data_IF_645580085498
#
_entry.id   IF_645580085498
#
_cell.length_a   1.000
_cell.length_b   1.000
_cell.length_c   1.000
_cell.angle_alpha   90.00
_cell.angle_beta   90.00
_cell.angle_gamma   90.00
#
_symmetry.space_group_name_H-M   'P 1'
#
loop_
_entity.id
_entity.type
_entity.pdbx_description
1 polymer ?
#
# COMPACT_ATOMS: atom_id res chain seq x y z
N UNK A 1 20.38 -13.68 2.48
CA UNK A 1 20.56 -12.25 2.85
C UNK A 1 20.29 -11.17 1.34
N UNK A 2 21.25 -11.36 0.85
CA UNK A 2 21.30 -9.56 -0.20
C UNK A 2 20.08 -9.70 -0.73
N UNK A 3 19.15 -10.92 -1.22
CA UNK A 3 18.28 -10.85 -2.14
C UNK A 3 17.06 -10.61 -1.17
N UNK A 4 17.09 -10.56 0.13
CA UNK A 4 15.92 -10.16 0.88
C UNK A 4 16.17 -8.87 1.48
N UNK A 5 17.27 -8.11 1.64
CA UNK A 5 17.46 -7.21 2.16
C UNK A 5 16.95 -5.70 0.70
N UNK A 6 17.34 -6.82 -0.58
CA UNK A 6 16.93 -6.18 -1.90
C UNK A 6 15.25 -6.05 -1.86
N UNK A 7 14.49 -7.08 -2.06
CA UNK A 7 13.48 -7.12 -1.70
C UNK A 7 12.22 -6.09 -0.65
N UNK A 8 13.09 -6.18 0.23
CA UNK A 8 12.71 -5.54 1.39
C UNK A 8 12.57 -3.85 0.78
N UNK A 9 13.99 -3.39 0.38
CA UNK A 9 14.17 -2.38 0.26
C UNK A 9 13.18 -1.88 -1.11
N UNK A 10 13.03 -2.48 -1.98
CA UNK A 10 12.17 -2.39 -3.14
C UNK A 10 10.53 -2.21 -2.75
N UNK A 11 10.44 -3.02 -1.52
CA UNK A 11 8.64 -2.71 -1.29
C UNK A 11 8.65 -1.85 -0.20
N UNK A 12 9.90 -1.15 0.73
CA UNK A 12 9.65 0.11 0.85
C UNK A 12 9.50 1.13 0.12
N UNK A 13 10.76 1.26 -0.96
CA UNK A 13 10.58 2.46 -1.99
C UNK A 13 9.30 2.62 -2.64
N UNK A 14 8.61 0.98 -2.95
CA UNK A 14 7.67 1.26 -3.61
C UNK A 14 6.31 1.70 -2.55
N UNK A 15 6.44 1.24 -1.56
CA UNK A 15 5.76 2.30 -0.78
C UNK A 15 5.78 3.58 -0.38
N UNK A 16 7.01 3.80 -0.46
CA UNK A 16 7.52 5.91 0.15
C UNK A 16 6.82 6.10 -1.45
N UNK A 17 6.75 5.87 -2.55
CA UNK A 17 6.45 6.29 -3.86
C UNK A 17 4.83 6.44 -4.30
N UNK A 18 4.42 5.48 -3.25
CA UNK A 18 2.46 5.36 -3.12
C UNK A 18 2.41 6.54 -2.50
N UNK A 19 2.84 6.92 -0.88
CA UNK A 19 2.56 8.06 -0.01
C UNK A 19 2.70 9.09 -0.82
N UNK A 20 3.96 9.18 -1.70
CA UNK A 20 4.39 10.54 -2.46
C UNK A 20 3.15 10.60 -3.65
N UNK A 21 2.67 9.77 -3.67
CA UNK A 21 1.61 10.53 -5.40
C UNK A 21 0.00 10.36 -4.50
N UNK A 22 0.04 9.71 -3.67
CA UNK A 22 -1.44 10.19 -2.89
C UNK A 22 -2.14 11.21 -3.08
N UNK A 23 -1.58 12.75 -2.95
CA UNK A 23 -2.25 13.78 -3.43
C UNK A 23 -2.50 13.92 -4.76
N UNK A 24 -1.82 13.26 -5.62
CA UNK A 24 -2.29 13.51 -7.09
C UNK A 24 -3.61 12.60 -7.52
N UNK A 25 -3.62 11.49 -7.27
CA UNK A 25 -4.54 10.75 -7.39
C UNK A 25 -6.30 11.13 -6.52
N UNK A 26 -5.62 11.61 -5.32
CA UNK A 26 -6.89 12.37 -4.48
C UNK A 26 -7.53 13.14 -5.44
N UNK A 27 -6.82 14.80 -5.95
CA UNK A 27 -7.32 15.71 -6.78
C UNK A 27 -8.10 15.03 -7.78
N UNK A 28 -7.41 14.25 -8.44
CA UNK A 28 -8.13 13.28 -9.94
C UNK A 28 -9.72 12.73 -9.74
N UNK A 29 -9.51 11.83 -8.68
CA UNK A 29 -10.85 11.08 -7.97
C UNK A 29 -11.44 12.11 -7.12
N UNK A 30 -11.27 13.16 -6.80
CA UNK A 30 -12.22 14.06 -5.90
C UNK A 30 -12.42 13.07 -4.71
N UNK A 31 -11.16 12.42 -4.01
CA UNK A 31 -11.73 11.59 -2.78
C UNK A 31 -10.48 11.77 -2.03
N UNK A 32 -10.84 12.19 -0.74
CA UNK A 32 -9.27 12.11 0.35
C UNK A 32 -8.95 10.72 0.94
N UNK A 33 -9.25 10.05 0.32
CA UNK A 33 -8.25 8.64 1.52
C UNK A 33 -6.95 8.70 1.05
N UNK A 34 -6.48 8.31 2.11
CA UNK A 34 -5.16 8.29 2.33
C UNK A 34 -4.56 6.89 3.36
N UNK A 35 -4.06 6.11 2.98
CA UNK A 35 -3.48 5.04 3.76
C UNK A 35 -2.24 5.34 5.04
N UNK A 36 -1.45 6.44 4.61
CA UNK A 36 -0.54 7.19 5.59
C UNK A 36 -1.57 7.45 6.40
N UNK A 37 -2.50 8.42 6.49
CA UNK A 37 -3.53 9.23 7.14
C UNK A 37 -4.48 7.71 8.26
N UNK A 38 -4.69 6.91 7.58
CA UNK A 38 -5.62 5.54 8.37
C UNK A 38 -4.38 4.98 9.34
N UNK A 39 -3.28 4.57 8.79
CA UNK A 39 -2.38 4.24 9.52
C UNK A 39 -1.93 5.48 10.81
N UNK A 40 -1.85 6.31 10.59
CA UNK A 40 -0.82 7.58 11.28
C UNK A 40 -1.76 8.21 12.58
N UNK A 41 -2.99 8.06 12.26
CA UNK A 41 -4.28 8.34 13.12
C UNK A 41 -4.82 7.55 13.50
N UNK A 42 -4.89 5.85 13.43
CA UNK A 42 -5.22 4.84 14.48
C UNK A 42 -4.16 5.00 15.44
N UNK A 43 -3.04 5.67 15.14
CA UNK A 43 -1.61 4.94 16.60
C UNK A 43 -1.48 6.64 17.47
N UNK A 44 -1.80 7.80 16.66
CA UNK A 44 -1.53 9.01 17.30
C UNK A 44 -2.57 9.91 16.80
N UNK A 45 -2.94 10.70 17.44
CA UNK A 45 -4.06 12.22 17.06
C UNK A 45 -3.52 13.38 17.65
N UNK A 46 -2.14 13.64 17.11
CA UNK A 46 -1.25 14.70 17.54
C UNK A 46 -0.31 15.12 16.12
N UNK A 47 0.55 15.86 15.79
CA UNK A 47 0.74 16.63 14.41
C UNK A 47 1.50 15.56 14.08
N UNK A 48 2.18 14.43 15.12
CA UNK A 48 2.95 13.93 14.15
C UNK A 48 2.21 11.99 13.55
N UNK A 49 1.42 12.44 13.16
CA UNK A 49 0.40 11.35 12.62
C UNK A 49 1.14 11.03 11.34
N UNK A 50 1.41 12.01 10.53
CA UNK A 50 2.26 11.92 9.08
C UNK A 50 3.09 11.10 9.27
N UNK A 51 3.96 11.12 10.15
CA UNK A 51 5.46 10.58 10.03
C UNK A 51 5.21 9.04 10.42
N UNK A 52 4.35 9.22 11.49
CA UNK A 52 3.54 7.90 12.44
C UNK A 52 3.38 6.95 10.73
N UNK A 53 2.28 7.16 10.16
CA UNK A 53 1.55 6.83 9.42
C UNK A 53 2.59 6.22 8.19
N UNK A 54 3.64 7.01 7.85
CA UNK A 54 4.09 6.71 6.54
C UNK A 54 5.38 5.78 6.63
N UNK A 55 5.72 5.68 8.02
CA UNK A 55 6.68 4.72 8.92
C UNK A 55 6.35 3.23 8.75
N UNK A 56 4.56 3.15 9.35
CA UNK A 56 4.07 2.16 8.84
C UNK A 56 4.16 1.75 8.03
N UNK A 57 3.72 2.18 6.80
CA UNK A 57 3.55 2.32 5.20
C UNK A 57 4.60 2.03 4.93
N UNK A 58 5.91 2.20 4.65
CA UNK A 58 7.17 1.99 4.25
C UNK A 58 7.17 0.48 5.08
N UNK A 59 7.09 0.42 6.47
CA UNK A 59 7.38 -0.84 7.10
C UNK A 59 6.67 -2.20 6.60
N UNK A 60 5.43 -2.03 6.11
CA UNK A 60 4.14 -2.60 5.24
C UNK A 60 4.35 -3.49 3.90
N UNK A 61 4.97 -2.28 3.36
CA UNK A 61 5.81 -2.18 1.91
C UNK A 61 6.93 -3.69 1.78
N UNK A 62 7.54 -2.95 2.80
CA UNK A 62 9.23 -4.13 3.42
C UNK A 62 8.64 -5.16 3.37
N UNK A 63 7.36 -5.43 4.72
CA UNK A 63 7.07 -7.05 4.65
C UNK A 63 6.07 -7.52 3.20
N UNK A 64 5.65 -6.80 2.62
CA UNK A 64 5.00 -7.26 1.18
C UNK A 64 6.50 -7.73 0.48
N UNK A 65 7.30 -6.92 0.28
CA UNK A 65 8.82 -7.26 -0.56
C UNK A 65 9.28 -8.59 -0.11
N UNK A 66 9.64 -8.72 1.01
CA UNK A 66 9.92 -10.06 1.61
C UNK A 66 9.20 -11.11 1.39
N UNK A 67 7.45 -11.17 1.40
CA UNK A 67 6.61 -12.27 0.54
C UNK A 67 6.67 -12.09 -0.88
N UNK A 68 6.44 -11.09 -0.81
CA UNK A 68 6.81 -11.11 -3.13
C UNK A 68 8.32 -12.01 -3.04
N UNK A 69 9.74 -12.24 -2.40
CA UNK A 69 10.26 -12.46 -2.76
C UNK A 69 10.35 -14.27 -2.56
N UNK A 70 9.67 -14.59 -1.39
CA UNK A 70 9.58 -15.90 -0.82
C UNK A 70 8.42 -16.78 -2.45
N UNK A 71 7.37 -15.93 -2.47
CA UNK A 71 6.47 -16.26 -3.46
C UNK A 71 6.98 -16.06 -4.64
N UNK A 72 7.71 -15.73 -5.28
CA UNK A 72 8.14 -15.87 -6.80
C UNK A 72 9.27 -17.15 -6.83
N UNK A 73 9.58 -17.37 -5.81
CA UNK A 73 10.78 -19.06 -5.61
C UNK A 73 9.86 -19.97 -6.16
N UNK A 74 8.23 -20.07 -5.91
CA UNK A 74 7.63 -21.51 -5.78
C UNK A 74 6.45 -20.91 -7.10
N UNK A 75 6.09 -19.96 -7.36
CA UNK A 75 5.38 -19.58 -8.60
C UNK A 75 5.70 -18.89 -10.04
N UNK A 76 5.76 -20.13 -11.30
CA UNK A 76 6.31 -19.97 -11.96
C UNK A 76 5.64 -19.10 -13.36
N UNK A 77 5.63 -17.90 -12.43
CA UNK A 77 5.20 -16.35 -13.44
C UNK A 77 6.23 -15.51 -13.49
N UNK A 78 6.43 -14.57 -14.52
CA UNK A 78 7.21 -13.29 -14.76
C UNK A 78 7.50 -12.74 -13.47
N UNK A 79 7.95 -12.53 -12.59
CA UNK A 79 8.23 -11.82 -11.60
C UNK A 79 7.89 -10.19 -11.72
N UNK A 80 7.87 -9.71 -12.89
CA UNK A 80 6.95 -8.32 -12.79
C UNK A 80 5.56 -8.39 -12.59
N UNK A 81 5.11 -9.43 -13.85
CA UNK A 81 3.37 -9.91 -13.74
C UNK A 81 3.44 -9.95 -12.13
N UNK A 82 4.14 -10.98 -11.64
CA UNK A 82 4.04 -11.28 -10.37
C UNK A 82 3.55 -10.37 -8.96
N UNK A 83 4.70 -9.35 -8.96
CA UNK A 83 4.23 -8.22 -8.43
C UNK A 83 3.30 -7.66 -8.42
N UNK A 84 2.48 -7.19 -9.51
CA UNK A 84 1.26 -6.30 -9.80
C UNK A 84 0.33 -7.27 -9.35
N UNK A 85 0.37 -8.94 -9.93
CA UNK A 85 -0.75 -9.55 -9.42
C UNK A 85 -0.95 -9.78 -8.26
N UNK A 86 0.41 -10.16 -7.45
CA UNK A 86 0.31 -10.20 -5.86
C UNK A 86 -0.21 -9.18 -5.38
N UNK A 87 -0.25 -7.58 -5.63
CA UNK A 87 -0.37 -6.40 -5.08
C UNK A 87 -1.93 -6.39 -5.30
N UNK A 88 -2.06 -6.71 -6.47
CA UNK A 88 -3.82 -6.44 -6.72
C UNK A 88 -4.79 -7.81 -6.33
N UNK A 89 -4.08 -8.78 -5.91
CA UNK A 89 -4.58 -10.17 -4.89
C UNK A 89 -4.68 -9.29 -3.21
N UNK A 90 -3.67 -8.52 -3.49
CA UNK A 90 -3.59 -8.25 -1.56
C UNK A 90 -4.69 -7.40 -1.65
N UNK A 91 -5.15 -6.20 -2.39
CA UNK A 91 -5.98 -5.48 -2.67
C UNK A 91 -7.49 -5.72 -2.31
N UNK A 92 -7.36 -6.07 -3.52
CA UNK A 92 -9.06 -7.54 -3.79
C UNK A 92 -9.79 -8.05 -2.11
N UNK A 93 -8.85 -8.81 -1.78
CA UNK A 93 -8.94 -9.58 -1.04
C UNK A 93 -8.60 -9.20 0.68
N UNK A 94 -8.16 -7.84 1.02
CA UNK A 94 -8.16 -7.32 2.30
C UNK A 94 -9.18 -6.35 1.82
N UNK A 95 -9.58 -5.20 0.89
CA UNK A 95 -10.63 -4.15 0.71
C UNK A 95 -11.70 -4.27 1.74
N UNK A 96 -12.59 -5.88 2.17
CA UNK A 96 -13.76 -5.70 2.93
C UNK A 96 -13.41 -5.57 4.15
N UNK A 97 -11.59 -5.61 4.66
CA UNK A 97 -11.63 -5.45 5.97
C UNK A 97 -11.88 -3.67 6.41
N UNK A 98 -12.03 -3.15 4.84
CA UNK A 98 -12.01 -1.27 5.07
C UNK A 98 -13.49 -1.31 6.07
N UNK A 99 -14.11 -2.31 5.95
CA UNK A 99 -15.43 -2.23 6.99
C UNK A 99 -15.05 -2.06 8.78
N UNK A 100 -13.73 -2.41 9.09
CA UNK A 100 -13.19 -1.89 10.43
C UNK A 100 -12.83 -0.73 10.47
N UNK A 101 -12.13 -0.57 9.82
CA UNK A 101 -11.86 1.44 9.51
C UNK A 101 -13.17 1.99 9.51
N UNK A 102 -14.04 1.82 8.75
CA UNK A 102 -15.40 2.54 8.86
C UNK A 102 -16.34 2.39 10.02
N UNK A 103 -15.56 1.49 10.95
CA UNK A 103 -16.94 0.73 12.27
C UNK A 103 -15.88 1.35 13.21
N UNK A 104 -14.46 1.30 13.41
CA UNK A 104 -13.55 1.59 14.60
C UNK A 104 -12.72 2.30 14.34
N UNK A 105 -12.48 3.25 13.52
CA UNK A 105 -11.63 4.07 13.50
C UNK A 105 -11.46 5.07 14.40
N UNK A 106 -10.62 5.54 15.19
CA UNK A 106 -10.72 6.38 16.12
C UNK A 106 -11.13 7.93 14.98
N UNK A 107 -10.37 8.38 14.20
CA UNK A 107 -10.55 9.14 13.09
C UNK A 107 -11.30 9.19 11.99
N UNK A 108 -12.33 8.25 12.19
CA UNK A 108 -12.90 8.39 10.90
C UNK A 108 -14.16 9.42 10.70
N UNK A 109 -13.82 9.86 9.19
CA UNK A 109 -14.68 11.24 8.99
C UNK A 109 -13.55 12.82 9.28
N UNK A 110 -12.35 12.39 9.52
CA UNK A 110 -11.61 13.53 9.63
C UNK A 110 -10.96 13.29 7.94
N UNK A 111 -10.56 14.56 7.70
CA UNK A 111 -9.77 14.18 5.89
C UNK A 111 -8.44 13.71 6.30
N UNK A 112 -8.52 12.64 4.91
CA UNK A 112 -7.71 11.56 4.72
C UNK A 112 -8.62 10.30 5.05
N UNK A 113 -9.80 10.12 5.94
CA UNK A 113 -10.24 9.07 6.14
C UNK A 113 -11.89 8.96 5.94
N UNK A 114 -12.07 8.97 4.80
CA UNK A 114 -13.47 9.11 4.06
C UNK A 114 -14.68 7.80 4.20
N UNK A 115 -15.52 7.71 3.87
CA UNK A 115 -16.25 6.10 4.41
C UNK A 115 -15.31 5.19 2.61
N UNK A 116 -14.88 4.09 3.18
CA UNK A 116 -14.26 3.24 2.16
C UNK A 116 -15.16 2.05 1.78
N UNK A 117 -15.43 1.18 2.40
CA UNK A 117 -16.10 0.07 2.54
C UNK A 117 -16.85 0.18 0.91
N UNK A 118 -18.20 1.32 0.95
CA UNK A 118 -18.85 1.44 0.12
C UNK A 118 -18.67 2.64 -1.17
N UNK A 119 -17.43 3.10 -0.75
CA UNK A 119 -16.87 4.42 -1.60
C UNK A 119 -16.00 4.00 -3.13
N UNK A 120 -16.82 3.84 -4.77
CA UNK A 120 -15.86 3.27 -5.12
C UNK A 120 -14.94 3.70 -5.69
N UNK A 121 -14.90 5.43 -5.42
CA UNK A 121 -13.46 5.69 -5.91
C UNK A 121 -12.17 5.58 -4.90
N UNK A 122 -12.66 5.52 -3.64
CA UNK A 122 -11.83 5.11 -2.58
C UNK A 122 -11.17 3.58 -3.04
N UNK A 123 -11.99 3.03 -3.69
CA UNK A 123 -11.68 1.49 -4.55
C UNK A 123 -10.92 1.62 -5.46
N UNK A 124 -10.98 2.42 -6.79
CA UNK A 124 -10.69 2.62 -7.42
C UNK A 124 -9.23 3.33 -7.14
N UNK A 125 -8.86 4.53 -6.50
CA UNK A 125 -7.41 4.98 -5.85
C UNK A 125 -6.61 3.70 -5.16
N UNK A 126 -6.97 3.15 -4.15
CA UNK A 126 -6.38 1.82 -3.84
C UNK A 126 -6.22 0.88 -4.59
N UNK A 127 -6.68 0.34 -5.95
CA UNK A 127 -6.54 -0.38 -7.03
C UNK A 127 -5.63 0.28 -8.06
N UNK A 128 -5.45 1.13 -8.20
CA UNK A 128 -4.35 2.13 -8.92
C UNK A 128 -3.01 2.52 -7.92
N UNK A 129 -3.01 2.66 -6.92
CA UNK A 129 -2.14 2.82 -6.14
C UNK A 129 -1.38 1.28 -5.95
N UNK A 130 -2.28 -0.43 -5.97
CA UNK A 130 -1.82 -1.25 -5.72
C UNK A 130 -1.18 -1.33 -6.92
N UNK A 131 -1.38 -1.19 -8.10
CA UNK A 131 -0.86 -1.05 -9.79
C UNK A 131 0.66 -0.76 -9.76
N UNK A 132 0.21 0.84 -9.04
CA UNK A 132 1.72 1.60 -9.22
C UNK A 132 3.00 1.15 -7.95
N UNK A 133 2.33 0.45 -7.25
CA UNK A 133 3.02 -0.63 -5.98
C UNK A 133 4.07 -1.49 -6.61
N UNK A 134 2.72 -2.32 -7.01
CA UNK A 134 3.64 -3.98 -7.70
C UNK A 134 4.05 -3.53 -9.11
N UNK A 135 4.46 -2.66 -10.08
CA UNK A 135 4.95 -2.37 -10.84
C UNK A 135 6.38 -1.46 -10.21
N UNK A 136 6.57 -0.86 -9.01
CA UNK A 136 7.72 -0.11 -8.73
C UNK A 136 8.45 -1.68 -7.78
N UNK A 137 7.67 -2.37 -7.56
CA UNK A 137 8.20 -3.26 -6.59
C UNK A 137 9.18 -4.23 -7.97
N UNK A 138 8.25 -4.97 -8.63
CA UNK A 138 8.66 -5.36 -9.94
C UNK A 138 9.94 -4.91 -10.53
N UNK A 139 10.06 -3.52 -10.28
CA UNK A 139 11.15 -3.32 -11.62
C UNK A 139 12.60 -3.31 -10.34
N UNK A 140 12.56 -2.45 -8.76
CA UNK A 140 13.39 -2.56 -8.16
C UNK A 140 14.16 -3.76 -7.75
N UNK A 141 13.08 -4.86 -7.42
CA UNK A 141 13.35 -5.76 -6.98
C UNK A 141 14.21 -6.90 -7.94
N UNK A 142 14.01 -6.55 -9.19
CA UNK A 142 14.86 -7.12 -10.77
C UNK A 142 14.60 -8.50 -10.74
N UNK A 143 14.89 -9.10 -11.91
CA UNK A 143 15.33 -10.42 -12.35
C UNK A 143 16.19 -11.38 -11.30
N UNK A 144 15.48 -12.84 -11.17
CA UNK A 144 16.93 -13.41 -10.27
C UNK A 144 17.43 -13.55 -11.59
N UNK A 145 18.85 -13.07 -11.03
CA UNK A 145 20.29 -13.88 -11.50
C UNK A 145 20.68 -14.73 -10.65
#
# INVERSE_FOLDING_TARGET
MKRRIRAAASGAAAAAVWAAQEPFDQRLARCDYSDVAILGKAVTRGPGWYGVGFAVHVVNGALFGLAYNETRRIVPVDPRRLAIGMALAEHVLLYPLTYFVDRYHPARGQPGIPRLLTNPRAFAQATWRHAIFGVVLGRLAGPDR
#
